data_IF_189729345614
#
_entry.id   IF_189729345614
#
_cell.length_a   1.000
_cell.length_b   1.000
_cell.length_c   1.000
_cell.angle_alpha   90.00
_cell.angle_beta   90.00
_cell.angle_gamma   90.00
#
_symmetry.space_group_name_H-M   'P 1'
#
loop_
_entity.id
_entity.type
_entity.pdbx_description
1 polymer ?
#
# COMPACT_ATOMS: atom_id res chain seq x y z
N UNK A 1 -35.05 -28.37 11.69
CA UNK A 1 -35.60 -28.49 10.41
C UNK A 1 -35.09 -30.03 10.33
N UNK A 2 -34.00 -30.73 10.43
CA UNK A 2 -33.85 -31.79 9.71
C UNK A 2 -34.36 -32.87 11.01
N UNK A 3 -34.36 -32.00 12.31
CA UNK A 3 -34.61 -33.40 13.74
C UNK A 3 -36.19 -33.03 13.19
N UNK A 4 -36.84 -32.29 12.78
CA UNK A 4 -38.45 -31.87 13.32
C UNK A 4 -38.71 -32.60 11.85
N UNK A 5 -37.81 -33.17 11.10
CA UNK A 5 -38.13 -33.74 9.43
C UNK A 5 -37.69 -35.73 10.25
N UNK A 6 -36.91 -35.94 10.59
CA UNK A 6 -37.13 -37.13 11.57
C UNK A 6 -38.00 -37.31 12.83
N UNK A 7 -38.20 -36.12 13.28
CA UNK A 7 -39.76 -36.75 14.39
C UNK A 7 -40.36 -37.02 13.72
N UNK A 8 -41.05 -35.87 12.61
CA UNK A 8 -42.64 -36.13 12.05
C UNK A 8 -42.40 -37.25 10.76
N UNK A 9 -41.78 -38.18 10.29
CA UNK A 9 -41.70 -38.85 9.54
C UNK A 9 -40.96 -40.13 10.22
N UNK A 10 -42.02 -41.29 10.56
CA UNK A 10 -41.88 -42.43 10.85
C UNK A 10 -41.35 -43.29 10.31
N UNK A 11 -40.98 -43.07 8.86
CA UNK A 11 -40.52 -43.55 7.74
C UNK A 11 -39.49 -43.79 8.15
N UNK A 12 -38.39 -42.90 8.51
CA UNK A 12 -36.88 -42.59 9.29
C UNK A 12 -36.66 -43.11 10.53
N UNK A 13 -37.75 -43.96 11.36
CA UNK A 13 -37.43 -44.61 12.09
C UNK A 13 -36.80 -46.30 12.25
N UNK A 14 -36.75 -46.96 10.72
CA UNK A 14 -35.96 -48.25 10.49
C UNK A 14 -34.71 -47.95 10.45
N UNK A 15 -34.44 -46.65 9.52
CA UNK A 15 -33.06 -45.73 9.02
C UNK A 15 -32.52 -45.72 10.31
N UNK A 16 -32.93 -44.89 11.06
CA UNK A 16 -32.57 -44.40 12.74
C UNK A 16 -31.99 -45.86 13.05
N UNK A 17 -32.72 -46.96 13.26
CA UNK A 17 -32.52 -47.89 14.03
C UNK A 17 -31.83 -48.93 13.67
N UNK A 18 -31.91 -48.75 12.23
CA UNK A 18 -30.12 -49.54 11.50
C UNK A 18 -29.14 -48.86 11.69
N UNK A 19 -28.95 -47.12 12.26
CA UNK A 19 -27.69 -47.03 12.17
C UNK A 19 -27.37 -46.69 13.33
N UNK A 20 -28.11 -47.07 14.85
CA UNK A 20 -27.91 -47.37 15.78
C UNK A 20 -28.03 -45.54 16.59
N UNK A 21 -28.91 -44.68 15.49
CA UNK A 21 -29.68 -43.47 16.52
C UNK A 21 -30.42 -43.58 17.11
N UNK A 22 -30.52 -43.13 18.00
CA UNK A 22 -31.86 -43.51 19.40
C UNK A 22 -32.37 -42.31 19.30
N UNK A 23 -32.49 -41.11 18.20
CA UNK A 23 -33.23 -40.22 18.05
C UNK A 23 -32.75 -39.17 17.01
N UNK A 24 -33.60 -38.53 16.46
CA UNK A 24 -33.60 -37.78 15.21
C UNK A 24 -32.69 -36.41 15.67
N UNK A 25 -33.02 -35.76 16.77
CA UNK A 25 -32.39 -34.51 17.28
C UNK A 25 -30.50 -34.87 17.60
N UNK A 26 -29.98 -36.31 18.11
CA UNK A 26 -28.59 -36.72 18.03
C UNK A 26 -27.89 -36.82 16.42
N UNK A 27 -28.82 -36.14 15.55
CA UNK A 27 -28.01 -36.29 14.31
C UNK A 27 -27.73 -34.72 13.53
N UNK A 28 -26.87 -34.68 13.74
CA UNK A 28 -26.02 -33.22 12.95
C UNK A 28 -26.83 -33.28 11.22
N UNK A 29 -26.98 -31.65 10.95
CA UNK A 29 -27.34 -31.24 9.59
C UNK A 29 -26.53 -32.43 8.69
N UNK A 30 -24.82 -32.55 8.49
CA UNK A 30 -24.42 -32.83 8.00
C UNK A 30 -24.47 -34.50 7.67
N UNK A 31 -25.09 -35.32 8.91
CA UNK A 31 -24.88 -36.86 8.58
C UNK A 31 -26.23 -36.54 8.24
N UNK A 32 -27.57 -35.57 8.11
CA UNK A 32 -28.71 -35.62 7.75
C UNK A 32 -28.44 -35.74 6.17
N UNK A 33 -28.14 -34.98 5.54
CA UNK A 33 -27.63 -34.99 4.55
C UNK A 33 -26.88 -35.78 3.54
N UNK A 34 -26.03 -36.64 4.76
CA UNK A 34 -25.52 -37.82 3.98
C UNK A 34 -26.53 -38.97 3.93
N UNK A 35 -27.00 -39.21 4.96
CA UNK A 35 -28.07 -39.84 4.75
C UNK A 35 -29.49 -40.09 3.57
N UNK A 36 -29.61 -39.06 3.22
CA UNK A 36 -30.46 -38.56 2.47
C UNK A 36 -30.28 -38.63 1.18
N UNK A 37 -28.69 -38.28 1.18
CA UNK A 37 -28.12 -38.46 -0.55
C UNK A 37 -28.19 -40.27 -0.92
N UNK A 38 -27.60 -40.86 0.37
CA UNK A 38 -27.35 -42.40 0.32
C UNK A 38 -28.53 -43.50 0.51
N UNK A 39 -29.80 -42.73 1.07
CA UNK A 39 -30.69 -43.63 0.91
C UNK A 39 -32.00 -43.08 0.32
N UNK A 40 -31.75 -42.95 -1.48
CA UNK A 40 -33.00 -42.02 -2.09
C UNK A 40 -34.52 -42.27 -1.95
N UNK A 41 -34.63 -43.59 -2.42
CA UNK A 41 -35.37 -44.52 -2.59
C UNK A 41 -36.64 -44.60 -0.96
N UNK A 42 -35.93 -44.55 0.31
CA UNK A 42 -36.73 -44.79 1.49
C UNK A 42 -36.99 -43.13 1.98
N UNK A 43 -36.25 -42.12 1.44
CA UNK A 43 -36.54 -40.41 1.87
C UNK A 43 -37.51 -39.77 1.08
N UNK A 44 -37.09 -39.97 -0.34
CA UNK A 44 -37.46 -39.27 -1.52
C UNK A 44 -38.96 -38.64 -1.68
N UNK A 45 -40.04 -39.75 -1.38
CA UNK A 45 -41.16 -39.32 -1.49
C UNK A 45 -41.62 -38.53 0.18
N UNK A 46 -40.50 -38.02 0.90
CA UNK A 46 -41.29 -37.18 1.95
C UNK A 46 -40.56 -36.05 1.81
N UNK A 47 -39.43 -35.49 0.75
CA UNK A 47 -39.49 -34.69 0.15
C UNK A 47 -39.80 -33.87 -0.94
N UNK A 48 -40.07 -32.54 -1.03
CA UNK A 48 -40.80 -32.09 -1.95
C UNK A 48 -39.76 -32.53 -3.10
N UNK A 49 -40.85 -32.03 -4.69
CA UNK A 49 -39.94 -32.90 -5.36
C UNK A 49 -38.80 -31.93 -6.05
N UNK A 50 -37.61 -32.48 -6.23
CA UNK A 50 -36.66 -31.46 -6.60
C UNK A 50 -35.90 -32.69 -7.95
N UNK A 51 -35.14 -31.70 -8.96
CA UNK A 51 -34.60 -32.52 -10.16
C UNK A 51 -33.06 -33.02 -9.54
N UNK A 52 -33.45 -34.40 -9.96
CA UNK A 52 -32.28 -34.54 -9.00
C UNK A 52 -30.67 -34.48 -9.01
N UNK A 53 -30.14 -34.01 -9.73
CA UNK A 53 -28.62 -33.29 -9.98
C UNK A 53 -29.13 -32.04 -8.79
N UNK A 54 -29.63 -31.44 -9.15
CA UNK A 54 -29.79 -30.22 -7.57
C UNK A 54 -29.90 -30.48 -6.24
N UNK A 55 -31.01 -31.50 -6.16
CA UNK A 55 -30.99 -32.05 -5.42
C UNK A 55 -29.28 -32.77 -4.25
N UNK A 56 -28.28 -33.87 -5.08
CA UNK A 56 -27.55 -33.88 -4.66
C UNK A 56 -26.99 -32.95 -4.69
N UNK A 57 -26.67 -31.89 -5.60
CA UNK A 57 -25.88 -30.52 -5.18
C UNK A 57 -26.05 -30.24 -4.01
N UNK A 58 -27.68 -29.44 -3.73
CA UNK A 58 -28.11 -28.91 -2.24
C UNK A 58 -27.40 -29.48 -1.38
N UNK A 59 -27.58 -31.41 -1.50
CA UNK A 59 -27.00 -31.95 -0.12
C UNK A 59 -25.80 -31.81 0.15
N UNK A 60 -25.13 -32.18 -0.99
CA UNK A 60 -23.80 -31.99 -0.84
C UNK A 60 -22.76 -30.88 -0.45
N UNK A 61 -23.72 -29.85 -0.98
CA UNK A 61 -23.03 -28.36 0.00
C UNK A 61 -23.44 -28.23 1.18
N UNK A 62 -24.51 -28.61 1.83
CA UNK A 62 -24.84 -29.00 2.95
C UNK A 62 -24.05 -29.59 3.85
N UNK A 63 -23.66 -30.60 3.52
CA UNK A 63 -22.98 -31.81 4.10
C UNK A 63 -21.88 -31.24 4.55
N UNK A 64 -20.83 -30.31 3.96
CA UNK A 64 -19.94 -29.75 3.31
C UNK A 64 -19.79 -28.58 4.48
N UNK A 65 -20.58 -27.86 4.57
CA UNK A 65 -20.56 -26.48 5.78
C UNK A 65 -20.02 -26.84 6.68
N UNK A 66 -20.27 -27.69 7.55
CA UNK A 66 -19.67 -28.27 8.80
C UNK A 66 -18.04 -28.16 8.81
N UNK A 67 -17.53 -28.83 7.42
CA UNK A 67 -16.27 -28.65 7.17
C UNK A 67 -15.28 -28.02 6.95
N UNK A 68 -15.74 -26.92 6.08
CA UNK A 68 -15.88 -25.49 5.78
C UNK A 68 -15.43 -24.63 7.23
N UNK A 69 -16.40 -24.93 8.20
CA UNK A 69 -16.70 -24.21 9.20
C UNK A 69 -15.30 -24.51 10.26
N UNK A 70 -15.83 -25.77 10.39
CA UNK A 70 -14.75 -26.47 11.50
C UNK A 70 -13.21 -26.27 11.18
N UNK A 71 -12.58 -26.22 9.94
CA UNK A 71 -11.18 -26.60 9.12
C UNK A 71 -11.22 -24.78 9.15
N UNK A 72 -12.09 -23.78 9.53
CA UNK A 72 -11.74 -22.67 9.02
C UNK A 72 -11.26 -22.32 8.22
N UNK A 73 -11.32 -23.23 6.69
CA UNK A 73 -11.33 -22.88 5.56
C UNK A 73 -11.63 -21.15 5.20
N UNK A 74 -10.58 -20.35 4.36
CA UNK A 74 -11.09 -19.20 3.98
C UNK A 74 -12.72 -19.62 2.96
N UNK A 75 -13.38 -18.67 2.91
CA UNK A 75 -14.46 -18.90 2.12
C UNK A 75 -14.22 -17.05 1.02
N UNK A 76 -14.64 -17.25 0.08
CA UNK A 76 -15.01 -16.17 -0.82
C UNK A 76 -16.45 -15.73 -0.27
N UNK A 77 -16.88 -14.78 -0.92
CA UNK A 77 -18.59 -14.54 -1.06
C UNK A 77 -19.42 -15.65 -1.84
N UNK A 78 -18.94 -15.88 -2.86
CA UNK A 78 -19.10 -17.01 -3.54
C UNK A 78 -19.60 -18.17 -2.81
N UNK A 79 -18.88 -18.60 -2.56
CA UNK A 79 -18.82 -19.75 -1.31
C UNK A 79 -20.05 -19.96 -0.44
N UNK A 80 -19.60 -18.50 0.23
CA UNK A 80 -21.39 -17.82 1.66
C UNK A 80 -22.15 -18.53 1.14
N UNK A 81 -22.73 -17.57 -0.58
CA UNK A 81 -23.81 -17.50 -1.44
C UNK A 81 -24.53 -18.78 -1.58
N UNK A 82 -23.42 -19.52 -1.87
CA UNK A 82 -23.76 -20.62 -2.52
C UNK A 82 -24.25 -21.82 -1.18
N UNK A 83 -23.84 -21.52 -0.01
CA UNK A 83 -24.52 -22.39 1.60
C UNK A 83 -25.32 -22.21 1.64
N UNK A 84 -26.04 -20.69 1.52
CA UNK A 84 -27.35 -20.13 1.74
C UNK A 84 -28.21 -20.86 1.05
N UNK A 85 -27.72 -20.65 0.15
CA UNK A 85 -28.78 -21.21 -1.11
C UNK A 85 -29.07 -22.35 -1.33
N UNK A 86 -28.08 -23.48 -1.09
CA UNK A 86 -28.26 -24.72 -0.74
C UNK A 86 -29.05 -24.89 0.65
N UNK A 87 -29.04 -24.20 1.72
CA UNK A 87 -29.29 -24.22 3.22
C UNK A 87 -30.77 -23.79 2.88
N UNK A 88 -31.30 -22.41 1.83
CA UNK A 88 -32.79 -22.44 1.50
C UNK A 88 -33.50 -23.58 0.92
N UNK A 89 -32.23 -24.16 -0.52
CA UNK A 89 -33.10 -25.27 -0.85
C UNK A 89 -33.32 -26.43 -0.50
N UNK A 90 -32.52 -26.38 0.59
CA UNK A 90 -32.95 -27.80 1.90
C UNK A 90 -34.20 -27.85 2.62
N UNK A 91 -34.23 -26.32 3.66
CA UNK A 91 -35.52 -25.79 3.74
C UNK A 91 -36.89 -25.85 2.66
N UNK A 92 -36.49 -25.74 1.51
CA UNK A 92 -37.69 -25.82 0.60
C UNK A 92 -38.10 -27.58 0.19
N UNK A 93 -36.65 -27.98 0.12
CA UNK A 93 -37.04 -29.86 -0.08
C UNK A 93 -37.42 -29.88 1.60
N UNK A 94 -37.41 -29.50 2.75
CA UNK A 94 -38.50 -29.88 3.95
C UNK A 94 -39.60 -29.67 4.28
N UNK A 95 -39.70 -28.36 3.24
CA UNK A 95 -41.22 -27.78 3.32
C UNK A 95 -41.30 -26.77 4.68
N UNK A 96 -40.44 -26.11 5.07
CA UNK A 96 -40.02 -25.51 6.48
C UNK A 96 -39.64 -23.67 5.62
N UNK A 97 -41.17 -23.22 5.87
CA UNK A 97 -40.85 -22.15 5.03
C UNK A 97 -40.44 -20.77 6.40
N UNK A 98 -40.55 -20.90 7.67
CA UNK A 98 -40.09 -20.61 8.45
C UNK A 98 -38.31 -20.39 8.22
N UNK A 99 -38.01 -21.32 8.71
CA UNK A 99 -36.35 -21.51 8.07
C UNK A 99 -35.80 -20.97 6.66
N UNK A 100 -36.90 -21.21 5.28
CA UNK A 100 -36.56 -20.16 4.28
C UNK A 100 -36.46 -18.99 5.08
N UNK A 101 -37.18 -18.62 5.83
CA UNK A 101 -37.52 -16.75 5.29
C UNK A 101 -35.90 -16.16 6.46
N UNK A 102 -35.68 -17.14 7.18
CA UNK A 102 -34.75 -17.30 8.14
C UNK A 102 -33.51 -16.73 7.45
N UNK A 103 -32.86 -18.04 6.85
CA UNK A 103 -31.91 -17.86 6.10
C UNK A 103 -31.94 -16.37 4.39
N UNK A 104 -33.02 -16.68 4.49
CA UNK A 104 -33.40 -15.39 2.89
C UNK A 104 -33.20 -14.20 3.54
N UNK A 105 -33.41 -13.55 5.28
CA UNK A 105 -32.72 -12.68 5.53
C UNK A 105 -31.41 -12.39 6.14
N UNK A 106 -30.47 -13.24 6.06
CA UNK A 106 -29.20 -13.82 6.73
C UNK A 106 -28.71 -13.94 5.25
N UNK A 107 -29.31 -13.94 4.15
CA UNK A 107 -28.55 -13.32 2.75
C UNK A 107 -28.33 -12.29 2.17
N UNK A 108 -29.82 -11.48 2.94
CA UNK A 108 -29.93 -10.41 2.55
C UNK A 108 -28.66 -9.60 3.25
N UNK A 109 -28.62 -9.84 4.76
CA UNK A 109 -27.83 -9.19 6.13
C UNK A 109 -26.47 -8.89 5.24
N UNK A 110 -25.71 -10.50 4.20
CA UNK A 110 -24.59 -10.88 4.23
C UNK A 110 -24.46 -9.74 2.90
N UNK A 111 -25.28 -9.49 2.06
CA UNK A 111 -25.50 -8.91 1.13
C UNK A 111 -24.91 -7.47 1.14
N UNK A 112 -25.88 -6.78 1.71
CA UNK A 112 -25.70 -5.22 2.72
C UNK A 112 -24.04 -5.28 2.69
N UNK A 113 -23.76 -6.00 4.13
CA UNK A 113 -22.25 -5.90 4.58
C UNK A 113 -21.52 -5.56 3.66
N UNK A 114 -21.57 -6.81 2.05
CA UNK A 114 -20.41 -7.17 1.01
C UNK A 114 -20.52 -5.76 0.52
N UNK A 115 -21.79 -4.91 0.35
CA UNK A 115 -22.08 -3.54 -0.49
C UNK A 115 -21.71 -2.61 0.38
N UNK A 116 -21.64 -2.43 1.48
CA UNK A 116 -21.10 -1.37 2.58
C UNK A 116 -19.51 -1.85 2.74
N UNK A 117 -19.08 -2.99 2.64
CA UNK A 117 -17.47 -3.17 2.92
C UNK A 117 -16.97 -2.47 1.20
N UNK A 118 -17.21 -2.88 0.19
CA UNK A 118 -17.47 -2.56 -1.06
C UNK A 118 -17.21 -0.63 -1.32
N UNK A 119 -18.52 0.00 -1.07
CA UNK A 119 -18.31 1.27 -1.06
C UNK A 119 -17.17 1.86 0.22
N UNK A 120 -16.74 1.11 1.48
CA UNK A 120 -15.66 1.56 2.34
C UNK A 120 -14.75 1.45 1.72
N UNK A 121 -14.24 0.65 1.12
CA UNK A 121 -13.20 0.16 0.36
C UNK A 121 -12.64 1.41 -1.00
N UNK A 122 -13.48 1.17 -1.86
CA UNK A 122 -13.81 2.44 -2.74
C UNK A 122 -13.55 4.24 -2.18
N UNK A 123 -14.12 4.61 -1.43
CA UNK A 123 -14.16 5.88 -0.75
C UNK A 123 -12.81 6.01 0.12
N UNK A 124 -12.15 4.68 0.81
CA UNK A 124 -11.11 4.81 1.16
C UNK A 124 -9.88 4.46 0.07
N UNK A 125 -10.02 3.92 -1.13
CA UNK A 125 -8.60 4.53 -2.44
C UNK A 125 -8.75 5.68 -2.65
N UNK A 126 -9.99 6.12 -3.05
CA UNK A 126 -10.26 7.59 -3.66
C UNK A 126 -9.50 8.62 -2.48
N UNK A 127 -9.69 8.76 -0.99
CA UNK A 127 -9.37 9.37 0.05
C UNK A 127 -7.48 9.03 -0.14
N UNK A 128 -7.33 8.05 -0.32
CA UNK A 128 -5.92 7.46 -0.40
C UNK A 128 -5.19 8.32 -2.22
N UNK A 129 -5.81 8.10 -3.18
CA UNK A 129 -5.42 8.41 -4.79
C UNK A 129 -5.33 9.97 -4.03
N UNK A 130 -6.10 10.76 -3.58
CA UNK A 130 -6.44 12.63 -3.48
C UNK A 130 -5.50 12.64 -2.72
N UNK A 131 -5.02 12.15 -1.55
CA UNK A 131 -3.48 12.09 -0.72
C UNK A 131 -2.70 12.48 -1.80
N UNK A 132 -2.41 11.01 -2.47
CA UNK A 132 -0.59 10.90 -3.26
C UNK A 132 -0.91 11.85 -4.23
N UNK A 133 -1.97 12.50 -5.07
CA UNK A 133 -1.65 13.40 -6.00
C UNK A 133 -1.33 14.74 -5.03
N UNK A 134 -2.12 15.34 -3.97
CA UNK A 134 -1.73 16.15 -3.15
C UNK A 134 0.28 16.45 -2.65
N UNK A 135 0.56 15.06 -2.12
CA UNK A 135 1.82 14.91 -2.20
C UNK A 135 2.80 15.03 -3.40
N UNK A 136 2.74 14.67 -4.31
CA UNK A 136 3.11 14.56 -5.81
C UNK A 136 3.37 15.90 -6.47
N UNK A 137 2.29 17.30 -5.84
CA UNK A 137 2.04 18.04 -6.28
C UNK A 137 2.80 18.80 -5.62
N UNK A 138 2.69 18.59 -4.34
CA UNK A 138 3.56 19.58 -2.84
C UNK A 138 5.16 19.49 -3.28
N UNK A 139 5.81 17.83 -3.42
CA UNK A 139 6.59 17.58 -3.87
C UNK A 139 7.41 18.04 -5.10
N UNK A 140 6.57 18.73 -5.98
CA UNK A 140 6.46 19.36 -7.12
C UNK A 140 7.38 20.64 -7.22
N UNK A 141 6.54 21.39 -6.61
CA UNK A 141 6.36 22.63 -5.92
C UNK A 141 7.57 22.98 -4.89
N UNK A 142 7.98 22.11 -4.52
CA UNK A 142 9.27 22.45 -3.30
C UNK A 142 10.41 22.19 -4.49
N UNK A 143 10.45 21.34 -4.78
CA UNK A 143 11.57 20.71 -5.97
C UNK A 143 11.78 22.17 -6.79
N UNK A 144 10.48 23.06 -7.28
CA UNK A 144 11.19 24.23 -7.99
C UNK A 144 11.61 25.16 -7.60
N UNK A 145 10.71 25.80 -6.17
CA UNK A 145 11.37 26.71 -5.63
C UNK A 145 12.68 26.57 -4.80
N UNK A 146 13.11 25.14 -4.42
CA UNK A 146 14.62 24.82 -4.26
C UNK A 146 15.54 25.51 -5.55
N UNK A 147 14.96 24.62 -6.14
CA UNK A 147 15.87 25.40 -7.46
C UNK A 147 15.88 26.40 -8.09
N UNK A 148 14.75 27.47 -7.90
CA UNK A 148 14.81 28.55 -8.21
C UNK A 148 15.95 29.16 -7.01
N UNK A 149 15.60 29.60 -5.71
CA UNK A 149 16.46 29.81 -4.30
C UNK A 149 17.98 29.56 -4.76
N UNK A 150 18.08 28.07 -5.09
CA UNK A 150 19.80 28.12 -5.27
C UNK A 150 20.61 28.66 -6.69
N UNK A 151 19.70 29.12 -7.77
CA UNK A 151 20.11 29.70 -8.46
C UNK A 151 20.14 31.46 -8.35
N UNK A 152 19.46 31.52 -7.72
CA UNK A 152 19.29 32.95 -7.41
C UNK A 152 20.48 33.80 -6.29
N UNK A 153 20.85 32.13 -5.26
CA UNK A 153 21.92 32.48 -4.78
C UNK A 153 23.47 32.29 -5.37
N UNK A 154 23.54 31.26 -6.40
CA UNK A 154 24.72 31.46 -7.10
C UNK A 154 24.86 32.77 -8.23
N UNK A 155 23.40 33.05 -8.94
CA UNK A 155 23.52 34.31 -8.81
C UNK A 155 24.16 35.76 -8.54
N UNK A 156 23.54 35.69 -7.46
CA UNK A 156 24.00 36.52 -6.40
C UNK A 156 25.19 36.68 -6.09
N UNK A 157 25.99 35.21 -5.77
CA UNK A 157 27.33 35.77 -5.15
C UNK A 157 28.67 35.46 -6.77
N UNK A 158 27.47 35.47 -8.13
CA UNK A 158 28.34 35.85 -8.76
C UNK A 158 28.58 37.10 -9.57
N UNK A 159 27.57 38.18 -9.14
CA UNK A 159 27.66 39.38 -9.38
C UNK A 159 28.24 40.44 -7.84
N UNK A 160 27.90 39.55 -6.83
CA UNK A 160 29.84 39.85 -5.82
C UNK A 160 31.04 39.60 -5.98
N UNK A 161 31.15 38.66 -5.87
CA UNK A 161 32.40 38.47 -6.73
C UNK A 161 32.91 38.97 -8.18
N UNK A 162 31.88 39.00 -9.25
CA UNK A 162 32.00 40.48 -10.05
C UNK A 162 32.50 41.76 -9.76
N UNK A 163 31.58 42.44 -8.34
CA UNK A 163 31.98 43.78 -8.45
C UNK A 163 33.29 43.51 -7.22
N UNK A 164 33.79 42.93 -6.71
CA UNK A 164 34.68 42.73 -5.99
C UNK A 164 35.89 42.82 -6.48
N UNK A 165 35.80 42.21 -7.62
CA UNK A 165 36.96 42.28 -8.61
C UNK A 165 36.98 43.13 -9.78
N UNK A 166 35.87 44.12 -9.74
CA UNK A 166 36.05 45.12 -10.40
C UNK A 166 36.19 46.60 -9.58
N UNK A 167 36.09 46.51 -8.69
CA UNK A 167 36.77 47.35 -7.21
C UNK A 167 38.61 47.02 -7.23
N UNK A 168 38.73 45.78 -6.94
CA UNK A 168 40.28 45.63 -7.36
C UNK A 168 41.21 46.44 -8.69
N UNK A 169 40.64 46.06 -9.53
CA UNK A 169 41.27 46.44 -11.02
C UNK A 169 41.26 47.82 -11.39
N UNK A 170 39.78 48.67 -10.76
CA UNK A 170 39.98 49.71 -10.36
C UNK A 170 40.83 50.40 -9.79
N UNK A 171 40.95 49.99 -8.44
CA UNK A 171 42.27 50.17 -7.38
C UNK A 171 43.20 49.89 -7.84
N UNK A 172 44.20 48.98 -8.83
CA UNK A 172 45.26 48.50 -9.57
C UNK A 172 45.51 49.33 -10.19
N UNK A 173 44.58 50.18 -11.16
CA UNK A 173 44.85 51.33 -12.26
C UNK A 173 45.38 52.36 -11.72
N UNK A 174 44.28 52.86 -10.89
CA UNK A 174 44.62 53.88 -10.17
C UNK A 174 46.04 54.22 -9.53
N UNK A 175 46.62 53.13 -8.50
CA UNK A 175 47.76 52.79 -8.32
C UNK A 175 49.06 53.32 -9.45
N UNK A 176 48.68 52.33 -10.84
CA UNK A 176 49.51 52.15 -11.91
C UNK A 176 49.91 53.73 -12.55
N UNK A 177 48.74 54.57 -12.19
CA UNK A 177 48.12 55.82 -12.48
C UNK A 177 49.44 56.93 -11.87
N UNK A 178 49.21 57.01 -10.46
CA UNK A 178 49.77 57.27 -9.85
C UNK A 178 51.23 57.27 -9.65
N UNK A 179 51.75 55.46 -9.78
CA UNK A 179 53.32 55.36 -9.93
C UNK A 179 54.10 55.84 -11.19
N UNK A 180 52.87 56.06 -12.25
CA UNK A 180 53.51 56.47 -13.61
C UNK A 180 53.79 58.57 -13.41
N UNK A 181 53.04 58.53 -12.70
CA UNK A 181 52.75 60.23 -12.18
C UNK A 181 54.43 60.35 -11.33
N UNK A 182 54.66 59.56 -10.55
CA UNK A 182 55.88 59.80 -9.25
C UNK A 182 57.01 59.59 -10.47
N UNK A 183 57.11 58.77 -11.57
CA UNK A 183 58.21 58.44 -12.25
C UNK A 183 58.47 59.72 -13.69
N UNK A 184 57.19 59.97 -13.69
CA UNK A 184 57.22 61.48 -14.50
C UNK A 184 57.45 62.52 -13.89
N UNK A 185 57.21 62.60 -12.55
CA UNK A 185 57.72 64.12 -11.51
C UNK A 185 59.21 63.76 -10.64
N UNK A 186 59.97 62.76 -11.46
CA UNK A 186 61.23 62.43 -11.26
C UNK A 186 62.38 62.27 -11.87
N UNK A 187 62.62 63.92 -12.65
CA UNK A 187 63.51 64.15 -13.27
C UNK A 187 64.78 64.49 -11.98
N UNK A 188 65.32 63.27 -11.44
CA UNK A 188 66.76 63.11 -10.46
C UNK A 188 67.05 61.97 -11.30
N UNK A 189 67.74 62.43 -12.81
CA UNK A 189 68.98 61.70 -12.90
C UNK A 189 70.18 62.14 -12.54
N UNK A 190 69.64 61.71 -11.21
CA UNK A 190 71.81 61.49 -10.98
C UNK A 190 72.09 59.93 -11.03
N UNK A 191 73.06 59.56 -12.27
CA UNK A 191 73.24 58.45 -12.80
C UNK A 191 73.57 57.97 -11.39
N UNK A 192 73.38 56.50 -11.25
CA UNK A 192 74.44 55.83 -10.16
C UNK A 192 75.34 55.75 -10.01
N UNK A 193 75.91 56.24 -9.04
CA UNK A 193 77.17 56.10 -8.31
C UNK A 193 77.33 54.19 -8.33
N UNK A 194 78.48 53.84 -9.34
CA UNK A 194 78.42 52.54 -8.86
C UNK A 194 79.54 51.87 -8.03
N UNK A 195 79.66 52.84 -7.17
CA UNK A 195 81.34 52.75 -6.42
C UNK A 195 80.13 52.64 -5.31
N UNK A 196 79.07 52.56 -5.07
CA UNK A 196 77.63 52.64 -3.75
C UNK A 196 77.58 51.45 -3.90
N UNK A 197 76.76 50.79 -5.07
CA UNK A 197 76.02 49.49 -5.16
C UNK A 197 77.24 48.49 -5.33
N UNK A 198 78.24 48.75 -5.76
CA UNK A 198 79.28 47.33 -5.17
C UNK A 198 79.89 46.96 -3.72
N UNK A 199 79.48 48.36 -2.99
CA UNK A 199 79.94 48.35 -1.22
C UNK A 199 78.87 47.69 -0.64
N UNK A 200 77.59 48.11 -0.94
CA UNK A 200 76.68 47.51 -0.61
C UNK A 200 75.82 45.80 -0.84
N UNK A 201 76.28 45.58 -2.16
CA UNK A 201 76.20 44.60 -2.63
C UNK A 201 77.34 43.34 -2.01
N UNK A 202 78.79 43.99 -1.53
CA UNK A 202 79.80 42.93 -0.72
C UNK A 202 79.33 43.12 0.89
N UNK A 203 78.14 43.61 1.05
CA UNK A 203 77.32 43.56 2.20
C UNK A 203 76.98 42.59 2.54
N UNK A 204 75.97 42.03 1.68
CA UNK A 204 74.85 41.28 1.85
C UNK A 204 75.06 39.75 1.40
N UNK A 205 76.29 39.49 1.97
CA UNK A 205 76.73 37.75 2.16
C UNK A 205 75.55 36.92 1.60
N UNK A 206 75.18 35.82 1.27
CA UNK A 206 74.84 35.09 0.68
C UNK A 206 73.96 34.43 1.77
N UNK A 207 72.82 34.70 2.50
CA UNK A 207 72.15 33.38 3.18
C UNK A 207 71.18 32.62 2.48
N UNK A 208 71.63 31.51 2.28
CA UNK A 208 70.61 30.22 1.76
C UNK A 208 69.26 29.72 2.79
N UNK A 209 68.18 30.17 2.05
CA UNK A 209 66.84 29.90 2.57
C UNK A 209 67.24 28.77 2.43
N UNK A 210 67.12 27.39 3.07
CA UNK A 210 66.84 26.13 3.24
C UNK A 210 65.18 26.06 3.79
N UNK A 211 64.72 25.06 3.32
CA UNK A 211 63.40 24.59 3.71
C UNK A 211 61.99 24.74 3.84
N UNK A 212 61.09 24.75 3.14
CA UNK A 212 59.55 24.67 3.33
C UNK A 212 59.37 22.98 3.66
N UNK A 213 58.48 23.00 4.94
CA UNK A 213 58.25 21.75 5.15
C UNK A 213 57.17 21.39 4.31
N UNK A 214 57.08 19.96 3.94
CA UNK A 214 55.13 19.40 3.25
C UNK A 214 54.66 18.67 4.68
#
# INVERSE_FOLDING_TARGET
MCENFGAKHYQCQPLLEKHGWIEPKSLELHSWCRVILNCPDDLSSLLAAVHEEKRRDILNTCANIRHSAVYRRPQDVESIFRSLEAGIGLAKMHRDTTVVQHIQSLQSDFQAIIKETWSRKHALSDKLQTRLEQISTEQARLKQTAMQDAKAEVDNAFREAGARLADCVNAMAHKMASAAEVVSGSDNFSEPDIDNILLEAEKTEIAPFAELPG
#
